data_IF_884881929981
#
_entry.id   IF_884881929981
#
_cell.length_a   1.000
_cell.length_b   1.000
_cell.length_c   1.000
_cell.angle_alpha   90.00
_cell.angle_beta   90.00
_cell.angle_gamma   90.00
#
_symmetry.space_group_name_H-M   'P 1'
#
loop_
_entity.id
_entity.type
_entity.pdbx_description
1 polymer ?
#
# COMPACT_ATOMS: atom_id res chain seq x y z
N UNK A 1 -23.29 -8.09 15.54
CA UNK A 1 -23.13 -7.10 16.44
C UNK A 1 -22.72 -5.34 16.24
N UNK A 2 -23.25 -4.94 16.65
CA UNK A 2 -22.82 -3.79 16.10
C UNK A 2 -21.38 -2.98 17.00
N UNK A 3 -20.68 -2.47 16.13
CA UNK A 3 -19.56 -2.23 17.27
C UNK A 3 -19.38 -0.52 17.24
N UNK A 4 -19.95 -0.19 18.61
CA UNK A 4 -19.86 1.45 18.87
C UNK A 4 -17.72 1.90 18.53
N UNK A 5 -18.19 2.83 17.57
CA UNK A 5 -17.38 3.79 17.39
C UNK A 5 -17.06 4.89 17.76
N UNK A 6 -16.37 5.39 18.88
CA UNK A 6 -15.80 6.94 19.32
C UNK A 6 -14.88 7.13 18.42
N UNK A 7 -15.54 8.53 17.79
CA UNK A 7 -15.08 9.40 17.17
C UNK A 7 -15.02 10.41 17.98
N UNK A 8 -13.59 11.19 18.30
CA UNK A 8 -13.60 12.72 18.50
C UNK A 8 -15.32 13.75 17.79
N UNK A 9 -15.08 14.65 18.81
CA UNK A 9 -16.61 15.41 18.71
C UNK A 9 -16.32 15.92 17.05
N UNK A 10 -15.21 16.74 16.89
CA UNK A 10 -14.75 17.60 16.05
C UNK A 10 -14.56 16.65 14.61
N UNK A 11 -14.03 15.27 14.85
CA UNK A 11 -14.25 14.55 13.77
C UNK A 11 -15.14 14.06 13.22
N UNK A 12 -16.05 13.95 14.13
CA UNK A 12 -17.56 13.42 13.86
C UNK A 12 -18.25 14.50 13.06
N UNK A 13 -18.20 15.70 13.19
CA UNK A 13 -18.82 16.83 12.23
C UNK A 13 -18.06 16.69 10.56
N UNK A 14 -16.43 17.21 10.88
CA UNK A 14 -15.78 16.71 9.92
C UNK A 14 -16.46 15.28 8.64
N UNK A 15 -16.51 14.79 9.19
CA UNK A 15 -16.99 13.07 8.08
C UNK A 15 -18.39 13.77 8.07
N UNK A 16 -19.44 14.00 8.80
CA UNK A 16 -20.87 14.08 8.18
C UNK A 16 -20.94 15.51 7.32
N UNK A 17 -20.10 16.50 7.68
CA UNK A 17 -20.16 17.57 6.40
C UNK A 17 -19.70 16.59 5.05
N UNK A 18 -18.37 16.06 5.16
CA UNK A 18 -17.98 15.52 4.06
C UNK A 18 -19.19 14.12 3.54
N UNK A 19 -19.49 13.93 4.46
CA UNK A 19 -20.71 12.48 3.96
C UNK A 19 -21.82 13.31 3.44
N UNK A 20 -22.13 14.40 3.89
CA UNK A 20 -23.53 15.21 3.08
C UNK A 20 -22.71 15.24 1.59
N UNK A 21 -21.75 15.96 1.47
CA UNK A 21 -21.15 16.54 0.21
C UNK A 21 -20.90 15.26 -1.25
N UNK A 22 -20.38 14.42 -0.15
CA UNK A 22 -20.39 12.97 -0.98
C UNK A 22 -21.81 12.25 -1.57
N UNK A 23 -22.91 13.02 -0.74
CA UNK A 23 -24.21 12.26 -0.75
C UNK A 23 -24.09 10.80 0.01
N UNK A 24 -23.21 10.42 0.83
CA UNK A 24 -23.35 9.53 1.64
C UNK A 24 -23.88 9.67 2.75
N UNK A 25 -24.26 8.36 3.81
CA UNK A 25 -24.04 8.45 5.10
C UNK A 25 -22.78 8.65 6.27
N UNK A 26 -22.55 9.06 7.06
CA UNK A 26 -21.65 9.03 8.01
C UNK A 26 -20.75 7.76 8.68
N UNK A 27 -21.77 6.62 8.44
CA UNK A 27 -21.46 5.42 8.70
C UNK A 27 -20.87 4.76 7.43
N UNK A 28 -21.23 5.25 6.06
CA UNK A 28 -20.80 4.61 4.81
C UNK A 28 -19.25 5.07 4.78
N UNK A 29 -19.44 6.47 5.33
CA UNK A 29 -17.54 7.04 4.83
C UNK A 29 -16.52 6.32 5.83
N UNK A 30 -17.39 6.28 7.13
CA UNK A 30 -16.45 5.44 8.11
C UNK A 30 -16.11 4.17 7.41
N UNK A 31 -16.46 3.40 6.83
CA UNK A 31 -16.61 2.00 6.63
C UNK A 31 -15.70 1.85 5.31
N UNK A 32 -15.88 2.78 4.24
CA UNK A 32 -14.94 3.51 3.47
C UNK A 32 -13.48 3.73 3.89
N UNK A 33 -13.14 4.76 4.40
CA UNK A 33 -12.19 5.15 5.52
C UNK A 33 -11.42 3.53 6.30
N UNK A 34 -12.17 2.98 6.80
CA UNK A 34 -11.54 1.76 7.59
C UNK A 34 -11.17 0.72 6.42
N UNK A 35 -12.04 0.36 5.58
CA UNK A 35 -11.65 -0.40 4.31
C UNK A 35 -10.16 -0.02 3.91
N UNK A 36 -10.23 1.25 3.21
CA UNK A 36 -8.73 1.79 2.61
C UNK A 36 -7.71 1.76 3.64
N UNK A 37 -8.00 2.35 4.43
CA UNK A 37 -6.53 2.18 6.14
C UNK A 37 -6.42 1.24 6.25
N UNK A 38 -7.08 -0.26 6.08
CA UNK A 38 -6.80 -1.45 5.90
C UNK A 38 -5.86 -2.18 5.18
N UNK A 39 -6.61 -1.84 4.07
CA UNK A 39 -5.91 -1.91 2.52
C UNK A 39 -4.45 -1.88 2.44
N UNK A 40 -4.26 0.19 2.68
CA UNK A 40 -3.04 0.30 2.62
C UNK A 40 -2.34 -0.52 3.49
N UNK A 41 -2.31 -0.35 4.91
CA UNK A 41 -1.47 -1.11 5.81
C UNK A 41 -1.10 -2.44 5.33
N UNK A 42 -1.52 -3.25 4.96
CA UNK A 42 -1.87 -4.38 4.33
C UNK A 42 -0.88 -4.26 2.70
N UNK A 43 -0.74 -3.06 2.34
CA UNK A 43 0.04 -3.26 1.15
C UNK A 43 2.03 -2.86 1.73
N UNK A 44 1.11 -1.71 2.63
CA UNK A 44 2.61 -1.24 3.01
C UNK A 44 3.37 -2.74 3.91
N UNK A 45 2.83 -3.50 4.79
CA UNK A 45 3.30 -4.73 4.93
C UNK A 45 4.02 -5.26 4.12
N UNK A 46 3.25 -5.73 3.03
CA UNK A 46 3.46 -6.35 2.25
C UNK A 46 4.94 -5.85 1.02
N UNK A 47 5.01 -4.52 0.76
CA UNK A 47 6.06 -3.87 0.36
C UNK A 47 7.21 -3.91 1.21
N UNK A 48 7.28 -3.93 2.74
CA UNK A 48 8.48 -3.90 3.17
C UNK A 48 8.51 -5.24 3.50
N UNK A 49 7.74 -6.23 3.33
CA UNK A 49 8.16 -7.78 3.03
C UNK A 49 8.74 -8.15 2.20
N UNK A 50 8.54 -7.85 0.69
CA UNK A 50 9.36 -7.76 -1.03
C UNK A 50 10.59 -7.16 -1.01
N UNK A 51 10.70 -5.92 0.29
CA UNK A 51 12.35 -5.36 -0.08
C UNK A 51 13.10 -6.48 0.79
N UNK A 52 12.43 -6.38 1.94
CA UNK A 52 13.51 -6.84 3.07
C UNK A 52 14.13 -8.61 2.02
N UNK A 53 13.09 -9.17 1.81
CA UNK A 53 13.16 -10.97 1.14
C UNK A 53 14.29 -10.40 -0.16
N UNK A 54 13.85 -9.81 -1.17
CA UNK A 54 14.86 -9.34 -2.42
C UNK A 54 16.19 -8.69 -1.84
N UNK A 55 16.52 -8.07 -0.68
CA UNK A 55 17.55 -7.78 -0.09
C UNK A 55 18.39 -8.82 0.67
N UNK A 56 17.51 -9.68 1.29
CA UNK A 56 18.75 -11.20 1.70
C UNK A 56 18.25 -12.04 0.53
N UNK A 57 18.01 -12.33 -0.70
CA UNK A 57 17.98 -12.61 -2.10
C UNK A 57 19.69 -12.50 -2.90
N UNK A 58 19.59 -11.10 -2.89
CA UNK A 58 20.65 -10.16 -3.54
C UNK A 58 21.70 -10.46 -2.48
N UNK A 59 21.79 -10.55 -1.22
CA UNK A 59 23.39 -10.49 -0.28
C UNK A 59 23.46 -12.24 -0.64
N UNK A 60 22.67 -13.26 -0.80
CA UNK A 60 23.06 -14.66 -0.81
C UNK A 60 23.60 -14.52 -2.64
N UNK A 61 23.04 -13.86 -3.35
CA UNK A 61 23.67 -13.72 -4.56
C UNK A 61 25.06 -12.90 -4.82
N UNK A 62 25.15 -12.68 -4.04
CA UNK A 62 26.74 -11.65 -3.69
C UNK A 62 25.90 -10.07 -4.68
N UNK A 63 24.81 -9.88 -5.28
CA UNK A 63 24.61 -9.28 -5.92
C UNK A 63 24.94 -7.97 -5.07
N UNK A 64 25.57 -6.36 -5.97
CA UNK A 64 25.54 -5.13 -5.74
C UNK A 64 25.02 -4.32 -6.42
N UNK A 65 24.23 -3.22 -5.77
CA UNK A 65 23.92 -2.31 -6.65
C UNK A 65 24.34 -1.52 -8.41
N UNK A 66 26.12 -1.87 -8.33
CA UNK A 66 26.84 -1.62 -9.08
C UNK A 66 26.27 -3.01 -10.39
N UNK A 67 25.90 -3.86 -10.23
CA UNK A 67 25.78 -4.85 -11.29
C UNK A 67 24.30 -4.99 -12.27
N UNK A 68 23.40 -3.95 -11.46
CA UNK A 68 22.09 -3.60 -12.16
C UNK A 68 22.53 -2.94 -13.63
N UNK A 69 23.45 -2.15 -13.92
CA UNK A 69 23.49 -2.29 -15.64
C UNK A 69 24.02 -3.25 -16.42
N UNK A 70 24.59 -4.03 -15.91
CA UNK A 70 25.11 -5.18 -16.26
C UNK A 70 23.80 -6.48 -16.63
N UNK A 71 23.09 -6.28 -15.52
CA UNK A 71 21.56 -7.05 -15.18
C UNK A 71 20.53 -6.63 -16.50
N UNK A 72 20.26 -5.57 -16.58
CA UNK A 72 19.53 -4.74 -17.66
C UNK A 72 20.30 -5.19 -18.49
N UNK A 73 21.59 -5.01 -19.12
CA UNK A 73 21.78 -5.23 -20.77
C UNK A 73 21.88 -6.57 -20.73
N UNK A 74 21.72 -7.51 -20.20
CA UNK A 74 22.00 -9.09 -20.52
C UNK A 74 20.51 -9.18 -20.13
N UNK A 75 19.46 -8.87 -19.84
CA UNK A 75 18.33 -9.58 -19.74
C UNK A 75 17.58 -8.74 -20.92
N UNK A 76 18.09 -7.24 -21.64
CA UNK A 76 17.61 -6.91 -22.77
C UNK A 76 18.13 -7.27 -23.94
N UNK A 77 19.05 -7.96 -24.28
CA UNK A 77 19.87 -9.28 -25.14
C UNK A 77 19.29 -10.27 -24.91
N UNK A 78 18.59 -10.86 -24.54
CA UNK A 78 18.12 -11.73 -24.21
C UNK A 78 16.35 -11.86 -24.85
N UNK A 79 16.23 -11.15 -24.37
CA UNK A 79 14.49 -10.30 -24.60
C UNK A 79 14.30 -9.74 -26.10
N UNK A 80 15.62 -9.46 -26.58
CA UNK A 80 15.68 -8.71 -28.53
C UNK A 80 15.54 -9.53 -29.15
N UNK A 81 14.12 -9.51 -29.91
CA UNK A 81 13.44 -10.62 -30.94
C UNK A 81 12.20 -11.69 -30.50
N UNK A 82 11.61 -11.15 -29.15
CA UNK A 82 10.50 -12.15 -28.62
C UNK A 82 9.78 -10.69 -28.94
#
# INVERSE_FOLDING_TARGET
MQKNITLAPERFDELSEQAQVEGKTTDELVEEAARKLLQTRRAVVRLRSFVSDNRREAAARGLKPSDVPARIAEYRSEHRGR
#
